data_IF_245193202006
#
_entry.id   IF_245193202006
#
_cell.length_a   1.000
_cell.length_b   1.000
_cell.length_c   1.000
_cell.angle_alpha   90.00
_cell.angle_beta   90.00
_cell.angle_gamma   90.00
#
_symmetry.space_group_name_H-M   'P 1'
#
loop_
_entity.id
_entity.type
_entity.pdbx_description
1 polymer ?
#
# COMPACT_ATOMS: atom_id res chain seq x y z
N UNK A 1 31.46 -24.78 -7.96
CA UNK A 1 29.99 -23.84 -8.65
C UNK A 1 29.19 -24.49 -8.27
N UNK A 2 28.87 -24.12 -6.77
CA UNK A 2 27.31 -24.17 -6.35
C UNK A 2 26.18 -23.54 -7.30
N UNK A 3 25.41 -24.70 -8.06
CA UNK A 3 24.37 -24.14 -8.86
C UNK A 3 23.36 -23.29 -7.71
N UNK A 4 23.56 -21.90 -8.46
CA UNK A 4 22.86 -21.02 -8.10
C UNK A 4 21.50 -21.12 -8.34
N UNK A 5 20.17 -22.51 -8.01
CA UNK A 5 19.12 -23.02 -8.24
C UNK A 5 18.21 -21.54 -7.68
N UNK A 6 17.84 -20.91 -8.62
CA UNK A 6 17.26 -19.49 -8.58
C UNK A 6 16.27 -19.62 -7.38
N UNK A 7 15.93 -18.38 -6.91
CA UNK A 7 14.56 -18.13 -5.74
C UNK A 7 13.08 -18.11 -5.95
N UNK A 8 12.22 -18.94 -6.42
CA UNK A 8 11.09 -18.80 -5.84
C UNK A 8 10.10 -17.88 -5.49
N UNK A 9 9.61 -16.72 -5.56
CA UNK A 9 8.78 -16.22 -4.58
C UNK A 9 7.51 -15.72 -5.22
N UNK A 10 7.00 -16.54 -4.37
CA UNK A 10 5.16 -15.88 -4.67
C UNK A 10 4.46 -14.96 -3.73
N UNK A 11 4.82 -13.83 -4.22
CA UNK A 11 3.72 -12.79 -3.79
C UNK A 11 1.90 -12.98 -3.84
N UNK A 12 1.67 -12.76 -2.28
CA UNK A 12 0.12 -12.75 -2.28
C UNK A 12 -0.12 -11.06 -1.19
N UNK A 13 -1.28 -10.90 -1.40
CA UNK A 13 -2.13 -9.59 -0.72
C UNK A 13 -2.12 -8.61 -1.84
N UNK A 14 -0.99 -8.37 -2.56
CA UNK A 14 -0.93 -7.31 -3.36
C UNK A 14 -2.21 -7.62 -4.51
N UNK A 15 -3.19 -7.20 -4.92
CA UNK A 15 -4.09 -8.27 -6.00
C UNK A 15 -4.66 -6.91 -6.94
N UNK A 16 -4.76 -5.43 -6.55
CA UNK A 16 -5.15 -4.61 -7.59
C UNK A 16 -4.12 -3.33 -8.40
N UNK A 17 -3.37 -4.20 -9.97
CA UNK A 17 -2.59 -3.33 -10.66
C UNK A 17 -3.23 -2.08 -10.62
N UNK A 18 -4.37 -1.53 -10.53
CA UNK A 18 -5.07 -0.26 -10.77
C UNK A 18 -4.80 0.72 -9.92
N UNK A 19 -4.35 -0.06 -8.69
CA UNK A 19 -3.82 1.17 -7.78
C UNK A 19 -2.70 1.01 -7.20
N UNK A 20 -1.95 2.53 -7.97
CA UNK A 20 -0.56 3.25 -7.97
C UNK A 20 0.60 2.59 -6.54
N UNK A 21 -0.50 2.75 -5.27
CA UNK A 21 0.53 2.36 -3.98
C UNK A 21 0.73 0.76 -3.88
N UNK A 22 0.43 0.08 -4.44
CA UNK A 22 0.44 -1.28 -4.40
C UNK A 22 1.60 -1.59 -5.32
N UNK A 23 1.08 -1.18 -6.67
CA UNK A 23 2.29 -1.54 -7.68
C UNK A 23 3.62 -0.50 -6.86
N UNK A 24 3.52 0.70 -6.43
CA UNK A 24 5.08 1.28 -5.73
C UNK A 24 5.34 0.38 -4.90
N UNK A 25 4.96 -0.43 -3.63
CA UNK A 25 4.76 -1.01 -2.95
C UNK A 25 5.67 -2.65 -3.63
N UNK A 26 5.22 -3.16 -4.76
CA UNK A 26 5.31 -4.08 -5.49
C UNK A 26 6.89 -4.14 -6.05
N UNK A 27 6.98 -2.68 -6.57
CA UNK A 27 8.30 -2.33 -7.76
C UNK A 27 9.48 -2.14 -6.59
N UNK A 28 9.10 -1.42 -5.86
CA UNK A 28 10.14 -1.08 -4.81
C UNK A 28 10.80 -3.00 -4.32
N UNK A 29 9.91 -3.58 -3.86
CA UNK A 29 10.28 -4.97 -3.27
C UNK A 29 10.85 -5.99 -4.15
N UNK A 30 10.58 -5.88 -5.40
CA UNK A 30 11.20 -6.58 -6.33
C UNK A 30 12.38 -6.29 -7.11
N UNK A 31 12.08 -5.05 -7.43
CA UNK A 31 13.45 -4.14 -7.80
C UNK A 31 14.59 -4.16 -6.65
N UNK A 32 14.64 -4.64 -5.97
CA UNK A 32 15.86 -4.62 -4.70
C UNK A 32 15.91 -5.83 -4.71
N UNK A 33 15.24 -7.02 -4.32
CA UNK A 33 15.19 -8.58 -4.40
C UNK A 33 15.89 -8.80 -5.78
N UNK A 34 15.42 -8.42 -7.13
CA UNK A 34 15.98 -8.75 -7.89
C UNK A 34 17.41 -8.02 -8.17
N UNK A 35 18.02 -7.11 -7.70
CA UNK A 35 19.48 -6.94 -7.46
C UNK A 35 20.64 -8.04 -6.11
N UNK A 36 19.69 -8.65 -5.24
CA UNK A 36 20.46 -8.89 -4.27
C UNK A 36 20.32 -10.56 -4.46
N UNK A 37 19.43 -10.92 -5.69
CA UNK A 37 19.06 -12.45 -6.31
C UNK A 37 18.81 -12.36 -7.39
N UNK A 38 20.32 -12.43 -8.60
CA UNK A 38 19.43 -12.06 -10.06
C UNK A 38 18.91 -12.81 -10.21
N UNK A 39 19.01 -14.66 -9.94
CA UNK A 39 17.99 -15.42 -10.56
C UNK A 39 16.35 -16.09 -9.99
N UNK A 40 16.42 -14.42 -9.32
CA UNK A 40 14.82 -14.54 -8.21
C UNK A 40 13.92 -15.08 -9.46
N UNK A 41 13.11 -15.54 -9.59
CA UNK A 41 11.73 -15.55 -10.14
C UNK A 41 10.75 -15.08 -9.58
N UNK A 42 9.50 -14.30 -9.67
CA UNK A 42 8.40 -13.55 -8.75
C UNK A 42 7.20 -14.43 -9.87
N UNK A 43 6.52 -14.85 -9.07
CA UNK A 43 4.55 -15.07 -9.37
C UNK A 43 3.98 -14.68 -8.23
N UNK A 44 2.74 -13.99 -8.75
CA UNK A 44 2.14 -12.93 -8.07
C UNK A 44 1.13 -13.15 -8.20
N UNK A 45 -0.26 -13.26 -7.15
CA UNK A 45 -1.66 -13.34 -7.36
C UNK A 45 -2.25 -11.99 -7.81
N UNK A 46 -3.37 -12.13 -8.86
CA UNK A 46 -4.03 -10.73 -8.84
C UNK A 46 -5.39 -11.20 -9.58
N UNK A 47 -6.02 -10.05 -9.00
CA UNK A 47 -7.39 -9.99 -9.68
C UNK A 47 -7.83 -9.89 -10.99
N UNK A 48 -6.21 -9.05 -11.64
CA UNK A 48 -6.45 -8.47 -13.13
C UNK A 48 -4.88 -9.31 -13.77
N UNK A 49 -4.60 -10.48 -14.34
CA UNK A 49 -3.58 -10.72 -14.20
C UNK A 49 -3.12 -10.17 -15.17
N UNK A 50 -3.56 -10.38 -16.55
CA UNK A 50 -3.33 -9.46 -17.88
C UNK A 50 -2.81 -8.17 -17.77
N UNK A 51 -3.72 -7.42 -16.90
CA UNK A 51 -3.20 -5.98 -16.69
C UNK A 51 -2.03 -5.92 -16.08
N UNK A 52 -1.64 -6.69 -14.50
CA UNK A 52 -0.86 -6.55 -14.12
C UNK A 52 0.56 -7.18 -14.91
N UNK A 53 0.72 -8.19 -15.37
CA UNK A 53 1.71 -8.77 -16.16
C UNK A 53 2.62 -7.48 -17.06
N UNK A 54 1.20 -6.85 -17.79
CA UNK A 54 1.84 -5.61 -18.22
C UNK A 54 2.22 -4.44 -18.18
N UNK A 55 1.96 -4.21 -16.39
CA UNK A 55 1.90 -3.42 -15.62
C UNK A 55 3.24 -3.50 -14.64
N UNK A 56 3.72 -4.52 -14.86
CA UNK A 56 4.41 -4.96 -13.47
C UNK A 56 5.56 -6.67 -14.39
N UNK A 57 6.05 -6.07 -15.67
CA UNK A 57 6.72 -7.39 -16.18
C UNK A 57 7.49 -8.39 -15.53
N UNK A 58 8.01 -7.97 -14.10
CA UNK A 58 9.19 -8.56 -13.28
C UNK A 58 8.58 -9.93 -12.94
N UNK A 59 7.11 -9.88 -12.73
CA UNK A 59 6.08 -10.78 -11.82
C UNK A 59 5.12 -11.53 -13.07
N UNK A 60 5.63 -12.78 -12.91
CA UNK A 60 4.25 -14.09 -13.70
C UNK A 60 3.16 -13.71 -12.81
N UNK A 61 1.68 -13.30 -13.01
CA UNK A 61 0.43 -13.16 -12.47
C UNK A 61 -0.49 -14.26 -12.73
N UNK A 62 -0.81 -14.76 -11.79
CA UNK A 62 -1.65 -15.75 -11.73
C UNK A 62 -3.47 -15.46 -10.95
N UNK A 63 -4.31 -15.53 -11.09
CA UNK A 63 -5.23 -15.71 -10.94
C UNK A 63 -5.60 -15.73 -9.60
N UNK A 64 -6.09 -14.78 -8.35
CA UNK A 64 -6.05 -14.93 -6.84
C UNK A 64 -7.46 -16.03 -6.62
N UNK A 65 -6.57 -16.46 -5.89
CA UNK A 65 -7.58 -17.57 -4.91
C UNK A 65 -9.01 -16.80 -4.26
N UNK A 66 -8.81 -15.22 -3.85
CA UNK A 66 -9.51 -14.42 -3.73
C UNK A 66 -10.45 -13.63 -4.48
N UNK A 67 -10.59 -14.20 -5.87
CA UNK A 67 -11.79 -13.44 -6.62
C UNK A 67 -13.13 -14.02 -6.32
N UNK A 68 -13.22 -15.65 -6.27
CA UNK A 68 -14.17 -16.06 -5.65
C UNK A 68 -13.94 -16.97 -4.58
N UNK A 69 -15.00 -16.90 -3.16
CA UNK A 69 -15.41 -17.38 -2.46
C UNK A 69 -14.98 -18.68 -2.39
N UNK A 70 -15.62 -19.11 -3.79
CA UNK A 70 -16.05 -21.12 -3.60
C UNK A 70 -13.99 -21.44 -4.45
N UNK A 71 -13.49 -20.23 -5.17
CA UNK A 71 -12.15 -20.43 -5.40
C UNK A 71 -11.27 -20.74 -3.88
N UNK A 72 -11.58 -19.56 -3.05
CA UNK A 72 -10.77 -19.45 -1.83
C UNK A 72 -11.02 -20.80 -1.31
N UNK A 73 -12.28 -21.41 -0.63
CA UNK A 73 -12.47 -22.28 0.26
C UNK A 73 -11.92 -23.74 -0.80
N UNK A 74 -12.36 -23.64 -1.81
CA UNK A 74 -11.78 -24.96 -2.52
C UNK A 74 -10.20 -25.08 -2.47
N UNK A 75 -9.50 -23.63 -2.57
CA UNK A 75 -8.04 -24.44 -2.38
C UNK A 75 -7.73 -24.34 -0.67
N UNK A 76 -8.44 -24.15 0.11
CA UNK A 76 -8.03 -24.12 1.89
C UNK A 76 -8.51 -25.36 2.12
N UNK A 77 -9.41 -26.09 1.46
CA UNK A 77 -9.83 -27.29 1.74
C UNK A 77 -8.81 -28.49 1.13
N UNK A 78 -8.36 -28.32 -0.13
CA UNK A 78 -7.09 -29.28 -1.00
C UNK A 78 -6.02 -28.97 -0.44
N UNK A 79 -5.68 -27.55 0.68
CA UNK A 79 -4.43 -27.56 1.57
C UNK A 79 -4.45 -28.56 2.56
N UNK A 80 -5.81 -28.69 3.19
CA UNK A 80 -6.23 -29.29 4.53
C UNK A 80 -5.55 -31.05 4.32
N UNK A 81 -6.64 -31.56 3.03
CA UNK A 81 -6.06 -32.41 2.74
C UNK A 81 -4.74 -32.88 2.21
N UNK A 82 -4.27 -32.41 1.30
CA UNK A 82 -2.91 -32.41 1.22
C UNK A 82 -1.86 -32.53 2.32
N UNK A 83 -2.07 -31.82 3.37
CA UNK A 83 -1.41 -31.70 4.71
C UNK A 83 -1.61 -32.80 5.45
N UNK A 84 -2.99 -33.17 5.40
CA UNK A 84 -3.08 -34.89 6.34
C UNK A 84 -2.27 -36.20 5.29
N UNK A 85 -2.70 -36.07 3.63
CA UNK A 85 -2.18 -37.38 3.13
C UNK A 85 -1.22 -36.86 3.42
N UNK A 86 0.19 -35.72 3.52
CA UNK A 86 1.51 -35.84 3.24
C UNK A 86 1.58 -36.62 4.96
N UNK A 87 0.82 -36.50 5.74
CA UNK A 87 1.40 -36.92 7.42
C UNK A 87 1.53 -38.17 7.23
N UNK A 88 0.21 -38.57 6.48
CA UNK A 88 0.49 -40.21 6.21
C UNK A 88 1.50 -40.77 5.29
N UNK A 89 2.46 -40.21 4.64
CA UNK A 89 3.39 -40.82 3.87
C UNK A 89 2.70 -40.71 2.68
N UNK A 90 1.82 -40.15 1.78
CA UNK A 90 1.08 -40.20 0.56
C UNK A 90 1.40 -39.07 -0.04
N UNK A 91 1.28 -39.00 -1.64
CA UNK A 91 1.74 -37.50 -2.16
C UNK A 91 0.15 -37.33 -2.70
N UNK A 92 -0.11 -36.05 -2.46
CA UNK A 92 -1.78 -35.63 -2.95
C UNK A 92 -1.58 -34.05 -3.59
N UNK A 93 -0.40 -34.00 -4.51
CA UNK A 93 -0.31 -32.82 -5.26
C UNK A 93 -1.14 -32.63 -6.74
N UNK A 94 -1.79 -34.26 -6.84
CA UNK A 94 -3.09 -34.50 -8.01
C UNK A 94 -3.75 -33.42 -7.41
N UNK A 95 -4.07 -33.26 -6.55
CA UNK A 95 -5.37 -32.64 -5.82
C UNK A 95 -5.41 -31.23 -6.35
N UNK A 96 -3.77 -30.53 -6.44
CA UNK A 96 -3.93 -28.97 -6.37
C UNK A 96 -4.58 -28.64 -7.52
N UNK A 97 -5.26 -27.52 -7.26
CA UNK A 97 -5.78 -26.24 -8.25
C UNK A 97 -4.59 -25.43 -8.41
N UNK A 98 -4.74 -24.02 -9.51
CA UNK A 98 -4.21 -23.73 -9.89
C UNK A 98 -2.95 -22.74 -9.12
N UNK A 99 -4.51 -22.02 -8.28
CA UNK A 99 -3.85 -21.24 -6.88
C UNK A 99 -2.91 -22.22 -6.01
N UNK A 100 -3.16 -23.27 -5.70
CA UNK A 100 -2.63 -23.92 -4.85
C UNK A 100 -1.32 -24.17 -4.75
N UNK A 101 -0.85 -24.61 -6.47
CA UNK A 101 0.29 -25.05 -6.86
C UNK A 101 1.63 -24.29 -7.32
N UNK A 102 0.94 -22.79 -6.97
CA UNK A 102 1.76 -21.54 -6.98
C UNK A 102 2.55 -21.71 -6.06
N UNK A 103 2.00 -21.53 -5.01
CA UNK A 103 1.90 -22.06 -3.34
C UNK A 103 3.21 -22.99 -3.20
N UNK A 104 2.85 -24.08 -3.98
CA UNK A 104 3.67 -24.97 -3.45
C UNK A 104 4.46 -24.99 -4.13
N UNK A 105 4.87 -24.55 -5.52
CA UNK A 105 6.28 -24.38 -6.05
C UNK A 105 6.62 -23.43 -5.66
N UNK A 106 6.51 -22.64 -4.99
CA UNK A 106 7.45 -21.29 -4.18
C UNK A 106 8.53 -22.16 -3.32
N UNK A 107 9.44 -21.40 -3.27
CA UNK A 107 10.38 -21.52 -2.00
C UNK A 107 10.35 -20.58 -1.10
N UNK A 108 9.34 -19.58 -1.10
CA UNK A 108 8.75 -18.35 -0.19
C UNK A 108 7.59 -17.24 -0.35
N UNK A 109 7.04 -17.14 0.36
CA UNK A 109 6.12 -16.58 -0.07
C UNK A 109 6.07 -15.13 1.09
N UNK A 110 5.68 -14.28 0.14
CA UNK A 110 6.07 -12.73 0.65
C UNK A 110 4.49 -12.35 0.73
N UNK A 111 3.84 -11.77 1.76
CA UNK A 111 3.07 -10.98 1.82
C UNK A 111 3.07 -9.60 1.47
N UNK A 112 2.30 -8.82 0.94
CA UNK A 112 3.05 -7.34 0.27
C UNK A 112 1.50 -6.80 0.45
N UNK A 113 0.35 -7.75 1.26
CA UNK A 113 -0.85 -6.76 1.55
C UNK A 113 -0.77 -5.32 2.03
N UNK A 114 0.16 -4.77 2.77
CA UNK A 114 0.12 -3.60 3.25
C UNK A 114 -0.62 -3.42 4.59
N UNK A 115 -2.25 -3.08 4.26
CA UNK A 115 -3.15 -2.77 4.95
C UNK A 115 -3.91 -3.52 5.19
N UNK A 116 -3.46 -4.98 4.58
CA UNK A 116 -4.36 -6.42 4.16
C UNK A 116 -4.69 -7.00 5.86
N UNK A 117 -3.82 -6.28 6.68
CA UNK A 117 -4.70 -6.67 8.21
C UNK A 117 -4.72 -5.98 9.08
N UNK A 118 -5.18 -4.21 8.22
CA UNK A 118 -5.57 -3.26 9.30
C UNK A 118 -7.23 -2.81 8.78
N UNK A 119 -7.85 -3.40 9.76
CA UNK A 119 -9.39 -2.59 9.62
C UNK A 119 -9.85 -1.42 10.72
N UNK A 120 -9.81 0.06 9.74
CA UNK A 120 -9.91 1.18 10.20
C UNK A 120 -11.57 1.22 10.66
N UNK A 121 -12.30 1.78 11.33
CA UNK A 121 -13.58 2.01 11.85
C UNK A 121 -13.96 2.54 10.55
N UNK A 122 -15.13 1.95 10.46
CA UNK A 122 -15.90 2.59 8.61
C UNK A 122 -17.08 3.01 9.77
N UNK A 123 -17.75 3.91 8.97
CA UNK A 123 -19.31 4.44 8.88
C UNK A 123 -20.23 3.50 8.77
N UNK A 124 -19.72 2.58 7.70
CA UNK A 124 -20.49 1.83 6.90
C UNK A 124 -21.05 0.23 7.54
N UNK A 125 -21.45 -0.50 8.10
CA UNK A 125 -21.98 -1.59 8.29
C UNK A 125 -21.29 -2.44 7.33
N UNK A 126 -21.82 -2.63 6.62
CA UNK A 126 -21.50 -3.59 5.43
C UNK A 126 -20.71 -3.71 5.25
N UNK A 127 -19.93 -2.09 4.74
CA UNK A 127 -18.31 -2.18 4.23
C UNK A 127 -17.93 -2.74 5.37
N UNK A 128 -18.12 -2.61 6.64
CA UNK A 128 -17.42 -3.18 7.69
C UNK A 128 -17.51 -5.02 7.92
N UNK A 129 -18.58 -5.56 7.68
CA UNK A 129 -18.52 -6.68 7.29
C UNK A 129 -17.85 -7.15 6.52
N UNK A 130 -18.08 -6.90 4.88
CA UNK A 130 -16.95 -7.29 3.44
C UNK A 130 -15.36 -6.65 3.68
N UNK A 131 -15.02 -5.83 4.93
CA UNK A 131 -13.56 -5.74 5.17
C UNK A 131 -12.98 -6.96 5.98
N UNK A 132 -14.30 -7.26 7.04
CA UNK A 132 -13.40 -8.68 8.06
C UNK A 132 -13.46 -9.46 6.66
N UNK A 133 -14.22 -10.03 6.05
CA UNK A 133 -14.32 -11.07 4.97
C UNK A 133 -12.92 -11.14 4.31
N UNK A 134 -12.69 -9.88 4.02
CA UNK A 134 -11.38 -9.65 3.06
C UNK A 134 -10.40 -9.96 3.87
N UNK A 135 -10.01 -9.88 5.35
CA UNK A 135 -9.17 -10.19 6.61
C UNK A 135 -8.93 -11.40 6.45
N UNK A 136 -10.15 -12.05 7.10
CA UNK A 136 -10.15 -13.39 7.22
C UNK A 136 -9.90 -14.21 5.77
N UNK A 137 -9.84 -13.70 4.18
CA UNK A 137 -9.05 -13.97 3.20
C UNK A 137 -7.48 -13.80 3.29
N UNK A 138 -7.72 -12.92 4.02
CA UNK A 138 -6.02 -12.60 3.90
C UNK A 138 -5.40 -13.39 4.89
N UNK A 139 -6.03 -14.12 6.08
CA UNK A 139 -5.46 -15.00 6.77
C UNK A 139 -5.64 -16.06 6.55
N UNK A 140 -6.59 -17.00 6.04
CA UNK A 140 -6.68 -17.78 5.06
C UNK A 140 -5.29 -17.95 4.13
N UNK A 141 -4.84 -17.29 3.39
CA UNK A 141 -4.12 -17.02 2.05
C UNK A 141 -3.20 -17.42 2.92
N UNK A 142 -2.62 -16.89 3.84
CA UNK A 142 -0.81 -16.88 4.92
C UNK A 142 -1.23 -18.30 5.48
N UNK A 143 -2.37 -19.00 6.36
CA UNK A 143 -2.69 -20.53 6.87
C UNK A 143 -2.66 -21.61 5.28
N UNK A 144 -2.91 -21.10 4.06
CA UNK A 144 -2.54 -22.14 3.28
C UNK A 144 -1.18 -22.33 3.08
N UNK A 145 -0.15 -21.48 2.95
CA UNK A 145 1.30 -21.27 3.12
C UNK A 145 1.59 -21.93 3.94
N UNK A 146 1.44 -21.90 5.21
CA UNK A 146 1.71 -22.70 6.31
C UNK A 146 1.59 -23.90 5.91
N UNK A 147 0.25 -24.31 5.81
CA UNK A 147 -0.07 -25.72 5.58
C UNK A 147 0.44 -26.76 4.72
N UNK A 148 1.23 -26.10 3.82
CA UNK A 148 1.83 -26.63 2.71
C UNK A 148 3.26 -26.41 3.14
N UNK A 149 4.03 -26.24 4.95
CA UNK A 149 5.41 -26.49 5.15
C UNK A 149 6.34 -24.63 4.17
N UNK A 150 5.22 -24.16 3.88
CA UNK A 150 6.26 -22.75 2.88
C UNK A 150 6.45 -21.81 4.02
N UNK A 151 7.68 -21.40 4.06
CA UNK A 151 8.12 -19.75 4.78
C UNK A 151 7.47 -18.88 4.24
N UNK A 152 7.15 -17.69 5.24
CA UNK A 152 6.12 -16.96 5.13
C UNK A 152 6.75 -15.92 5.83
N UNK A 153 6.80 -14.55 5.04
CA UNK A 153 7.10 -13.37 5.51
C UNK A 153 5.88 -12.29 4.78
N UNK A 154 5.44 -11.80 5.75
CA UNK A 154 5.00 -10.41 5.90
C UNK A 154 5.58 -9.14 5.97
N UNK A 155 5.05 -8.27 4.54
CA UNK A 155 6.83 -7.22 4.35
C UNK A 155 6.04 -5.79 4.38
N UNK A 156 6.33 -4.86 4.76
CA UNK A 156 5.98 -3.70 4.66
C UNK A 156 3.90 -3.62 5.28
N UNK A 157 3.72 -4.42 6.38
CA UNK A 157 2.72 -4.51 7.03
C UNK A 157 1.99 -3.63 8.03
N UNK A 158 0.89 -3.19 7.74
CA UNK A 158 0.08 -2.88 8.94
C UNK A 158 -0.94 -3.68 9.63
N UNK A 159 -0.93 -3.83 10.90
CA UNK A 159 -2.00 -4.97 11.49
C UNK A 159 -2.53 -3.98 12.25
N UNK A 160 -3.84 -3.98 12.58
CA UNK A 160 -4.45 -3.67 13.70
C UNK A 160 -5.80 -3.81 13.39
N UNK A 161 -6.75 -3.62 14.70
CA UNK A 161 -8.37 -3.38 14.92
C UNK A 161 -9.04 -4.47 13.95
N UNK A 162 -8.11 -5.50 14.44
CA UNK A 162 -8.83 -6.91 13.79
C UNK A 162 -10.20 -7.79 14.55
N UNK A 163 -10.56 -7.29 16.16
CA UNK A 163 -11.90 -7.90 17.17
C UNK A 163 -12.05 -8.77 17.00
N UNK A 164 -12.86 -9.59 16.22
CA UNK A 164 -13.00 -10.69 16.26
C UNK A 164 -12.27 -12.25 15.25
N UNK A 165 -11.16 -11.39 14.64
CA UNK A 165 -10.88 -12.20 13.70
C UNK A 165 -9.02 -12.66 15.07
N UNK A 166 -9.07 -12.00 15.98
CA UNK A 166 -7.66 -11.54 16.80
C UNK A 166 -7.68 -13.50 17.23
N UNK A 167 -8.21 -13.93 17.92
CA UNK A 167 -8.04 -15.70 18.13
C UNK A 167 -6.92 -16.20 16.73
N UNK A 168 -7.86 -15.90 15.93
CA UNK A 168 -7.25 -17.05 14.23
C UNK A 168 -5.65 -16.04 14.18
N UNK A 169 -5.91 -14.45 13.89
CA UNK A 169 -5.00 -13.92 13.66
C UNK A 169 -3.81 -14.04 14.61
N UNK A 170 -4.03 -14.26 15.47
CA UNK A 170 -2.76 -14.72 16.85
C UNK A 170 -2.10 -15.99 16.22
N UNK A 171 -2.96 -17.07 16.17
CA UNK A 171 -2.46 -18.46 15.76
C UNK A 171 -2.29 -18.72 14.08
N UNK A 172 -2.29 -17.94 13.35
CA UNK A 172 -1.75 -17.47 12.11
C UNK A 172 0.02 -17.24 12.10
N UNK A 173 -0.33 -15.52 12.80
CA UNK A 173 0.66 -14.40 12.81
C UNK A 173 1.99 -15.31 13.63
N UNK A 174 1.58 -16.46 14.46
CA UNK A 174 2.95 -16.86 15.68
C UNK A 174 3.47 -18.13 14.30
N UNK A 175 3.46 -18.23 13.56
CA UNK A 175 3.30 -19.55 12.49
C UNK A 175 4.41 -18.82 11.41
N UNK A 176 4.71 -17.65 11.13
CA UNK A 176 5.00 -17.08 10.00
C UNK A 176 6.28 -16.97 10.57
N UNK A 177 7.51 -16.56 9.33
CA UNK A 177 9.18 -16.78 10.37
C UNK A 177 9.02 -14.93 10.16
N UNK A 178 9.16 -13.90 9.32
CA UNK A 178 9.47 -12.81 9.64
C UNK A 178 8.31 -11.80 9.33
N UNK A 179 8.10 -10.64 10.46
CA UNK A 179 6.79 -9.75 10.17
C UNK A 179 8.00 -8.48 10.22
N UNK A 180 7.77 -7.62 8.80
CA UNK A 180 8.33 -6.34 8.75
C UNK A 180 6.99 -5.12 9.01
N UNK A 181 6.77 -4.74 9.65
CA UNK A 181 5.69 -3.64 9.95
C UNK A 181 6.21 -2.64 9.68
N UNK A 182 5.39 -1.28 8.66
CA UNK A 182 6.01 -0.10 8.84
C UNK A 182 4.86 1.04 9.76
N UNK A 183 4.45 0.96 10.56
CA UNK A 183 3.55 1.41 12.02
C UNK A 183 4.12 1.08 13.14
N UNK A 184 4.63 2.12 13.89
CA UNK A 184 4.60 1.51 14.94
C UNK A 184 3.44 1.28 16.09
N UNK A 185 2.14 1.61 15.49
CA UNK A 185 0.83 1.24 16.11
C UNK A 185 0.57 -0.04 15.41
N UNK A 186 1.29 -0.50 14.39
CA UNK A 186 0.99 -2.13 14.26
C UNK A 186 2.04 -3.11 15.27
N UNK A 187 3.21 -2.25 15.69
CA UNK A 187 4.34 -3.66 16.22
C UNK A 187 3.61 -2.96 18.14
N UNK A 188 2.96 -2.16 18.76
CA UNK A 188 2.02 -2.49 19.59
C UNK A 188 1.35 -3.33 19.45
N UNK A 189 0.61 -3.51 18.59
CA UNK A 189 -0.71 -4.16 18.33
C UNK A 189 -0.43 -6.09 18.44
N UNK A 190 0.41 -6.01 17.33
CA UNK A 190 1.14 -7.35 17.07
C UNK A 190 1.71 -7.92 18.86
N UNK A 191 2.03 -6.70 19.86
CA UNK A 191 2.31 -7.17 20.86
C UNK A 191 1.32 -7.64 21.64
N UNK A 192 0.12 -6.60 21.55
CA UNK A 192 -0.95 -6.85 22.55
C UNK A 192 -1.67 -7.81 22.44
N UNK A 193 -2.07 -8.39 21.18
CA UNK A 193 -3.03 -9.96 20.46
C UNK A 193 -1.47 -10.66 20.74
N UNK A 194 -0.28 -10.75 21.60
CA UNK A 194 0.66 -11.64 21.60
C UNK A 194 1.08 -12.81 20.62
N UNK A 195 1.12 -11.81 19.47
CA UNK A 195 2.30 -12.38 18.51
C UNK A 195 3.66 -12.50 18.91
N UNK A 196 4.57 -13.32 19.34
CA UNK A 196 5.95 -13.41 19.78
C UNK A 196 6.50 -14.07 19.07
N UNK A 197 6.50 -15.39 18.19
CA UNK A 197 6.84 -16.33 17.96
C UNK A 197 7.98 -15.74 16.74
N UNK A 198 7.18 -14.93 15.50
CA UNK A 198 7.96 -14.48 14.62
C UNK A 198 8.82 -13.98 15.01
N UNK A 199 10.30 -13.56 14.49
CA UNK A 199 10.82 -12.30 14.02
C UNK A 199 9.87 -11.05 14.13
N UNK A 200 9.59 -9.65 14.62
CA UNK A 200 8.95 -8.70 14.34
C UNK A 200 9.66 -7.50 14.11
N UNK A 201 9.89 -6.79 13.23
CA UNK A 201 11.21 -5.93 12.64
C UNK A 201 10.24 -4.66 12.33
N UNK A 202 10.82 -3.43 12.87
CA UNK A 202 10.16 -1.96 12.27
C UNK A 202 10.84 -1.70 11.09
N UNK A 203 10.04 -1.52 9.87
CA UNK A 203 10.97 -0.24 8.78
C UNK A 203 9.86 0.71 8.56
N UNK A 204 10.28 1.92 7.84
CA UNK A 204 9.05 2.54 7.19
C UNK A 204 9.06 2.26 5.88
N UNK A 205 7.79 2.14 5.40
CA UNK A 205 7.46 1.74 4.53
C UNK A 205 8.28 1.49 2.73
N UNK A 206 8.42 0.01 2.27
CA UNK A 206 8.96 -0.08 0.94
C UNK A 206 9.42 1.31 0.33
N UNK A 207 7.90 1.85 -0.11
CA UNK A 207 8.22 2.92 -1.14
C UNK A 207 9.18 4.11 -1.02
N UNK A 208 9.72 4.17 0.24
CA UNK A 208 11.07 4.85 1.09
C UNK A 208 12.19 4.78 -0.04
N UNK A 209 12.14 3.58 -0.32
CA UNK A 209 13.23 3.05 -0.99
C UNK A 209 13.69 3.18 -2.56
N UNK A 210 12.17 4.10 -3.04
CA UNK A 210 12.47 4.39 -4.62
C UNK A 210 13.57 5.77 -4.51
N UNK A 211 14.46 4.94 -5.73
CA UNK A 211 15.50 5.82 -6.31
C UNK A 211 14.38 7.30 -6.96
N UNK A 212 14.00 7.69 -7.22
CA UNK A 212 13.44 9.14 -7.67
C UNK A 212 14.29 9.87 -8.21
N UNK A 213 15.40 10.01 -9.13
CA UNK A 213 15.44 10.98 -9.98
C UNK A 213 14.93 11.92 -9.32
N UNK A 214 16.05 12.96 -9.45
CA UNK A 214 15.59 14.23 -9.36
C UNK A 214 14.88 15.20 -10.03
N UNK A 215 13.36 14.51 -10.26
CA UNK A 215 12.44 14.53 -11.00
C UNK A 215 11.96 15.79 -11.09
N UNK A 216 12.22 17.07 -12.01
CA UNK A 216 11.85 18.28 -11.91
C UNK A 216 12.44 19.39 -11.56
N UNK A 217 13.64 19.81 -11.93
CA UNK A 217 13.29 21.38 -11.17
C UNK A 217 12.25 21.72 -11.07
N UNK A 218 11.65 22.43 -10.13
CA UNK A 218 10.58 23.37 -10.53
C UNK A 218 10.48 23.99 -11.35
N UNK A 219 9.16 24.44 -11.60
CA UNK A 219 9.53 26.10 -12.28
C UNK A 219 10.54 26.98 -11.72
N UNK A 220 10.89 27.31 -12.63
CA UNK A 220 11.69 28.63 -12.62
C UNK A 220 11.31 29.64 -12.30
N UNK A 221 11.45 30.48 -11.34
CA UNK A 221 11.42 31.55 -10.68
C UNK A 221 10.88 32.27 -12.02
N UNK A 222 9.00 32.50 -11.34
CA UNK A 222 7.99 33.30 -12.16
C UNK A 222 6.72 32.59 -12.60
N UNK A 223 6.90 30.94 -12.80
CA UNK A 223 5.61 30.41 -12.95
C UNK A 223 4.93 30.25 -11.91
N UNK A 224 3.40 30.29 -12.31
CA UNK A 224 2.65 29.88 -11.37
C UNK A 224 2.40 28.79 -10.31
N UNK A 225 2.33 28.77 -8.85
CA UNK A 225 1.87 27.62 -8.45
C UNK A 225 1.74 26.14 -8.71
N UNK A 226 1.88 25.01 -8.36
CA UNK A 226 1.26 24.22 -8.59
C UNK A 226 0.25 23.78 -7.35
N UNK A 227 -0.36 23.27 -7.20
CA UNK A 227 -0.93 21.94 -5.79
C UNK A 227 -1.67 20.94 -6.65
N UNK A 228 -1.51 20.03 -6.28
CA UNK A 228 -1.88 18.59 -6.24
C UNK A 228 -2.63 18.22 -5.17
N UNK A 229 -4.12 17.31 -6.05
CA UNK A 229 -5.36 17.16 -5.22
C UNK A 229 -5.35 15.10 -5.30
N UNK A 230 -4.76 14.64 -4.45
CA UNK A 230 -4.99 12.77 -4.88
C UNK A 230 -6.13 12.68 -3.27
N UNK A 231 -7.17 12.39 -3.92
CA UNK A 231 -8.46 12.25 -3.22
C UNK A 231 -8.23 10.39 -3.34
N UNK A 232 -9.46 10.64 -2.71
CA UNK A 232 -9.52 8.98 -2.48
C UNK A 232 -11.34 8.68 -2.22
N UNK A 233 -11.89 7.92 -3.39
CA UNK A 233 -13.18 7.54 -3.03
C UNK A 233 -13.88 6.97 -2.13
N UNK A 234 -13.07 5.92 -2.13
CA UNK A 234 -13.17 5.11 -0.62
C UNK A 234 -12.91 5.70 0.52
N UNK A 235 -12.34 6.82 1.01
CA UNK A 235 -11.94 6.91 1.89
C UNK A 235 -13.50 8.41 2.47
N UNK A 236 -14.11 9.08 1.34
CA UNK A 236 -15.29 9.75 1.37
C UNK A 236 -16.20 8.66 1.19
N UNK A 237 -16.33 7.79 0.88
CA UNK A 237 -17.96 7.27 1.29
C UNK A 237 -17.65 6.19 2.67
N UNK A 238 -16.30 6.23 2.56
CA UNK A 238 -16.83 4.99 3.85
C UNK A 238 -16.09 5.66 5.19
N UNK A 239 -15.48 6.40 5.12
CA UNK A 239 -14.64 6.54 6.40
C UNK A 239 -15.19 8.15 7.08
N UNK A 240 -15.48 8.82 6.03
CA UNK A 240 -15.54 10.36 6.80
C UNK A 240 -16.67 10.25 7.03
N UNK A 241 -17.51 11.24 8.33
CA UNK A 241 -18.47 11.52 8.15
C UNK A 241 -19.14 12.72 7.30
N UNK A 242 -18.89 12.73 5.98
CA UNK A 242 -19.07 13.76 5.19
C UNK A 242 -19.99 12.93 4.03
N UNK A 243 -21.20 14.32 3.79
CA UNK A 243 -21.98 13.46 2.46
C UNK A 243 -20.90 13.67 1.02
N UNK A 244 -21.08 13.04 0.27
CA UNK A 244 -19.75 13.21 -0.67
C UNK A 244 -20.06 14.13 -1.69
N UNK A 245 -20.99 14.89 -1.99
CA UNK A 245 -21.18 15.60 -2.72
C UNK A 245 -20.80 17.26 -2.19
N UNK A 246 -21.22 17.19 -0.49
CA UNK A 246 -20.43 18.25 -0.03
C UNK A 246 -19.06 18.30 -0.15
N UNK A 247 -18.42 17.26 0.07
CA UNK A 247 -16.71 17.07 0.29
C UNK A 247 -16.42 17.23 -0.66
N UNK A 248 -17.11 17.36 -1.92
CA UNK A 248 -16.54 17.52 -3.16
C UNK A 248 -16.48 19.10 -4.11
N UNK A 249 -17.84 19.79 -3.48
CA UNK A 249 -17.82 20.79 -3.17
C UNK A 249 -17.14 21.83 -2.38
N UNK A 250 -16.19 21.25 -1.23
CA UNK A 250 -15.85 21.65 -0.26
C UNK A 250 -14.42 21.82 -1.10
N UNK A 251 -13.68 20.72 -1.39
CA UNK A 251 -12.62 20.81 -2.45
C UNK A 251 -12.62 21.29 -3.66
N UNK A 252 -13.96 21.67 -4.30
CA UNK A 252 -13.69 22.83 -5.63
C UNK A 252 -14.07 24.13 -4.78
N UNK A 253 -14.51 24.58 -3.63
CA UNK A 253 -14.06 25.53 -3.44
C UNK A 253 -12.61 25.67 -3.18
N UNK A 254 -11.69 25.26 -2.29
CA UNK A 254 -10.50 24.79 -2.24
C UNK A 254 -9.84 25.19 -3.42
N UNK A 255 -10.15 24.90 -4.60
CA UNK A 255 -9.54 24.54 -5.81
C UNK A 255 -9.93 26.20 -6.66
N UNK A 256 -11.08 26.72 -6.11
CA UNK A 256 -11.53 27.87 -6.68
C UNK A 256 -10.35 29.59 -6.23
N UNK A 257 -10.51 28.95 -4.39
CA UNK A 257 -9.46 30.09 -3.94
C UNK A 257 -8.23 29.87 -4.19
N UNK A 258 -7.23 28.66 -4.25
CA UNK A 258 -5.99 28.73 -4.64
C UNK A 258 -5.76 29.26 -5.68
N UNK A 259 -6.85 29.17 -7.12
CA UNK A 259 -6.81 29.32 -8.71
C UNK A 259 -6.85 31.18 -8.48
N UNK A 260 -7.55 31.57 -7.54
CA UNK A 260 -8.20 33.01 -7.73
C UNK A 260 -7.16 33.97 -6.79
N UNK A 261 -6.84 33.24 -5.70
CA UNK A 261 -6.40 34.24 -4.39
C UNK A 261 -4.47 33.96 -4.58
N UNK A 262 -4.07 32.70 -5.06
CA UNK A 262 -2.78 32.09 -4.93
C UNK A 262 -2.35 32.09 -6.80
N UNK A 263 -3.01 32.25 -7.70
CA UNK A 263 -2.74 31.93 -9.16
C UNK A 263 -2.53 30.83 -9.43
N UNK A 264 -2.94 30.24 -9.14
CA UNK A 264 -2.37 28.62 -8.90
C UNK A 264 -3.15 27.53 -9.33
N UNK A 265 -1.99 27.02 -9.77
CA UNK A 265 -2.84 25.63 -11.32
C UNK A 265 -3.14 24.61 -10.35
N UNK A 266 -4.44 23.86 -9.76
CA UNK A 266 -4.46 22.50 -9.49
C UNK A 266 -3.80 21.39 -10.16
N UNK A 267 -3.69 19.90 -9.80
CA UNK A 267 -3.87 19.29 -10.79
C UNK A 267 -4.34 17.68 -9.54
N UNK A 268 -5.45 17.34 -10.58
CA UNK A 268 -6.29 16.21 -10.03
C UNK A 268 -5.41 15.01 -10.60
N UNK A 269 -4.87 14.08 -9.37
CA UNK A 269 -4.28 12.89 -9.64
C UNK A 269 -5.01 11.77 -8.82
N UNK A 270 -5.30 11.10 -9.68
CA UNK A 270 -6.07 10.18 -9.09
C UNK A 270 -5.06 8.92 -8.69
N UNK A 271 -5.37 7.89 -7.48
CA UNK A 271 -4.11 6.96 -7.21
C UNK A 271 -4.59 5.17 -7.49
N UNK A 272 -6.41 4.84 -7.52
CA UNK A 272 -6.47 3.87 -8.03
C UNK A 272 -7.76 4.38 -9.28
N UNK A 273 -7.30 3.53 -10.41
CA UNK A 273 -8.79 3.42 -11.53
C UNK A 273 -9.48 2.86 -11.56
N UNK A 274 -9.66 2.02 -10.89
CA UNK A 274 -10.63 1.14 -10.48
C UNK A 274 -10.20 -0.20 -10.05
N UNK A 275 -11.44 -1.14 -9.71
CA UNK A 275 -10.84 -2.93 -9.02
C UNK A 275 -12.24 -3.29 -8.72
N UNK A 276 -12.51 -4.12 -8.09
CA UNK A 276 -13.86 -5.25 -8.08
C UNK A 276 -14.65 -4.44 -7.46
N UNK A 277 -14.68 -2.81 -6.83
CA UNK A 277 -15.43 -2.26 -5.97
C UNK A 277 -16.07 -0.75 -6.66
N UNK A 278 -16.84 -0.32 -6.61
CA UNK A 278 -16.86 1.27 -7.78
C UNK A 278 -16.02 2.30 -6.91
N UNK A 279 -16.23 2.19 -5.79
CA UNK A 279 -15.25 3.03 -4.70
C UNK A 279 -13.51 2.66 -4.92
N UNK A 280 -13.44 1.84 -5.72
CA UNK A 280 -11.77 1.44 -5.89
C UNK A 280 -11.05 2.47 -6.88
N UNK A 281 -12.32 3.24 -7.78
CA UNK A 281 -12.22 4.47 -8.57
C UNK A 281 -11.96 5.70 -7.96
N UNK A 282 -10.71 6.36 -8.06
CA UNK A 282 -10.74 7.32 -7.76
C UNK A 282 -11.25 8.70 -8.63
N UNK A 283 -11.36 8.32 -9.60
CA UNK A 283 -11.85 9.26 -10.61
C UNK A 283 -13.63 9.85 -10.62
N UNK A 284 -14.03 8.79 -9.54
CA UNK A 284 -15.71 9.39 -9.37
C UNK A 284 -15.66 10.58 -8.37
N UNK A 285 -14.40 10.73 -7.51
CA UNK A 285 -14.66 12.10 -6.32
C UNK A 285 -13.81 12.92 -7.13
N UNK A 286 -12.83 12.58 -8.27
CA UNK A 286 -12.26 13.63 -9.13
C UNK A 286 -13.24 14.53 -10.03
N UNK A 287 -13.92 13.28 -10.21
CA UNK A 287 -15.36 14.05 -11.45
C UNK A 287 -16.33 14.82 -10.64
N UNK A 288 -16.66 14.65 -9.40
CA UNK A 288 -17.48 15.51 -8.79
C UNK A 288 -17.03 16.63 -8.78
N UNK A 289 -15.94 16.85 -8.15
CA UNK A 289 -14.85 17.89 -7.65
C UNK A 289 -15.03 18.98 -8.55
N UNK A 290 -15.00 18.52 -10.46
CA UNK A 290 -14.39 19.42 -11.33
C UNK A 290 -16.10 19.99 -11.51
N UNK A 291 -17.41 19.62 -10.91
CA UNK A 291 -18.09 20.00 -11.38
C UNK A 291 -18.48 21.17 -10.65
N UNK A 292 -17.47 21.76 -9.18
CA UNK A 292 -17.84 23.32 -8.55
C UNK A 292 -16.42 23.81 -8.75
N UNK A 293 -15.55 23.51 -9.82
CA UNK A 293 -14.46 24.25 -9.98
C UNK A 293 -14.84 25.30 -11.47
N UNK A 294 -14.93 26.29 -11.07
CA UNK A 294 -15.36 26.92 -12.05
C UNK A 294 -14.13 27.88 -12.96
N UNK A 295 -12.90 27.74 -12.75
CA UNK A 295 -11.34 27.77 -13.18
C UNK A 295 -11.08 27.28 -14.07
N UNK A 296 -10.38 28.18 -15.40
CA UNK A 296 -9.70 27.33 -16.58
C UNK A 296 -8.28 26.83 -15.75
N UNK A 297 -7.72 27.34 -14.46
CA UNK A 297 -6.43 26.57 -14.50
C UNK A 297 -6.08 25.21 -13.59
N UNK A 298 -7.03 23.96 -13.84
CA UNK A 298 -6.93 22.99 -13.36
C UNK A 298 -6.69 21.97 -14.73
N UNK A 299 -6.11 21.16 -14.52
CA UNK A 299 -5.60 19.99 -15.11
C UNK A 299 -5.93 18.38 -14.46
N UNK A 300 -5.94 17.26 -14.91
CA UNK A 300 -6.49 15.75 -14.51
C UNK A 300 -5.64 14.75 -14.69
N UNK A 301 -4.81 14.19 -14.13
CA UNK A 301 -3.96 13.21 -14.58
C UNK A 301 -5.16 11.86 -15.03
N UNK A 302 -5.25 11.34 -16.06
CA UNK A 302 -5.95 10.48 -16.43
C UNK A 302 -5.48 9.18 -16.84
N UNK A 303 -4.11 9.04 -16.03
CA UNK A 303 -3.59 7.40 -16.49
C UNK A 303 -2.96 6.86 -15.14
N UNK A 304 -2.92 5.29 -15.70
CA UNK A 304 -2.11 4.61 -14.57
C UNK A 304 -0.55 4.46 -14.69
N UNK A 305 0.51 5.86 -15.47
CA UNK A 305 1.16 5.55 -15.23
C UNK A 305 1.82 6.16 -14.37
N UNK A 306 2.63 5.38 -13.61
CA UNK A 306 3.14 5.82 -12.26
C UNK A 306 4.59 6.81 -12.66
N UNK A 307 5.06 6.75 -13.80
CA UNK A 307 5.87 7.64 -13.82
C UNK A 307 5.47 9.08 -14.06
N UNK A 308 4.21 9.17 -14.64
CA UNK A 308 3.78 10.53 -15.19
C UNK A 308 2.94 10.99 -13.42
N UNK A 309 2.15 10.43 -12.93
CA UNK A 309 1.62 10.38 -11.15
C UNK A 309 2.92 11.14 -10.55
N UNK A 310 4.16 10.25 -10.65
CA UNK A 310 5.05 10.84 -9.81
C UNK A 310 5.65 11.89 -10.46
N UNK A 311 6.17 12.34 -11.67
CA UNK A 311 6.21 13.67 -12.52
C UNK A 311 5.48 14.56 -11.50
N UNK A 312 3.85 14.40 -12.25
CA UNK A 312 2.70 15.45 -11.39
C UNK A 312 2.92 15.65 -9.76
N UNK A 313 3.18 15.25 -9.03
CA UNK A 313 3.36 15.04 -7.85
C UNK A 313 4.66 15.89 -7.72
N UNK A 314 5.71 15.60 -8.13
CA UNK A 314 7.20 16.08 -7.87
C UNK A 314 7.16 17.55 -8.48
N UNK A 315 6.19 18.35 -9.40
CA UNK A 315 6.09 19.29 -9.55
C UNK A 315 4.96 20.37 -9.11
N UNK A 316 4.33 19.97 -7.52
CA UNK A 316 3.60 20.37 -7.10
C UNK A 316 4.30 21.35 -5.91
N UNK A 317 3.73 22.49 -5.67
CA UNK A 317 4.30 23.13 -4.17
C UNK A 317 3.67 22.53 -2.67
N UNK A 318 2.49 21.81 -3.30
CA UNK A 318 2.27 21.16 -1.76
C UNK A 318 1.19 19.95 -2.82
N UNK A 319 0.92 19.55 -2.09
CA UNK A 319 0.11 18.01 -2.17
C UNK A 319 -1.13 17.44 -1.47
N UNK A 320 -2.10 18.33 -1.55
CA UNK A 320 -3.85 17.59 -0.54
C UNK A 320 -3.80 16.61 -0.80
N UNK A 321 -3.45 15.03 0.07
CA UNK A 321 -3.80 13.80 -0.23
C UNK A 321 -4.45 12.84 0.99
N UNK A 322 -5.35 11.97 0.00
CA UNK A 322 -5.97 11.14 1.30
C UNK A 322 -5.16 9.53 0.95
N UNK A 323 -4.45 9.72 0.40
CA UNK A 323 -3.38 8.36 0.02
C UNK A 323 -2.00 8.51 0.60
N UNK A 324 -1.69 7.02 1.35
CA UNK A 324 -0.63 7.50 1.66
C UNK A 324 0.62 7.46 0.86
N UNK A 325 0.57 6.61 -0.04
CA UNK A 325 1.57 6.26 -1.15
C UNK A 325 2.12 7.61 -1.62
N UNK A 326 1.10 8.58 -2.34
CA UNK A 326 1.43 9.58 -3.03
C UNK A 326 2.02 10.63 -1.71
N UNK A 327 1.49 10.68 -0.39
CA UNK A 327 1.92 11.11 0.52
C UNK A 327 3.61 11.25 0.49
N UNK A 328 4.36 9.90 0.82
CA UNK A 328 5.53 9.43 0.39
C UNK A 328 6.13 10.00 -0.84
N UNK A 329 5.84 9.69 -1.96
CA UNK A 329 6.32 10.29 -3.17
C UNK A 329 6.59 11.81 -2.95
N UNK A 330 5.17 12.47 -2.68
CA UNK A 330 5.62 14.23 -2.13
C UNK A 330 6.74 14.12 -1.37
N UNK A 331 7.07 13.45 0.17
CA UNK A 331 7.96 13.63 0.60
C UNK A 331 9.12 13.48 -0.15
N UNK A 332 9.50 12.31 -0.81
CA UNK A 332 10.52 11.58 -1.70
C UNK A 332 10.80 13.29 -2.33
N UNK A 333 9.57 13.74 -3.11
CA UNK A 333 10.31 15.09 -3.80
C UNK A 333 10.72 16.22 -3.35
N UNK A 334 10.31 16.18 -1.99
CA UNK A 334 10.68 17.31 -1.26
C UNK A 334 9.20 18.24 -1.08
N UNK A 335 8.09 17.54 -1.30
CA UNK A 335 6.63 18.31 -1.61
C UNK A 335 6.06 18.31 -0.19
N UNK A 336 5.58 19.39 0.34
CA UNK A 336 4.97 19.55 1.29
C UNK A 336 3.45 18.95 1.17
N UNK A 337 3.15 17.67 2.04
CA UNK A 337 1.95 17.31 1.50
C UNK A 337 0.75 17.85 3.09
N UNK A 338 -0.30 18.08 2.54
CA UNK A 338 -1.44 18.34 3.66
C UNK A 338 -2.58 16.89 3.31
N UNK A 339 -2.09 15.96 4.23
CA UNK A 339 -2.90 14.89 4.48
C UNK A 339 -4.13 14.75 5.28
N UNK A 340 -5.21 14.33 4.38
CA UNK A 340 -6.57 14.52 4.81
C UNK A 340 -6.36 13.00 5.15
N UNK A 341 -6.87 12.86 7.06
CA UNK A 341 -6.66 11.56 7.46
C UNK A 341 -7.43 10.83 7.94
N UNK A 342 -8.14 9.39 7.38
CA UNK A 342 -9.29 8.45 7.39
C UNK A 342 -8.75 7.55 8.72
N UNK A 343 -7.76 6.75 8.88
CA UNK A 343 -6.71 6.22 9.53
C UNK A 343 -5.50 6.58 10.35
N UNK A 344 -5.46 5.39 11.56
CA UNK A 344 -3.93 5.56 12.21
C UNK A 344 -2.41 5.62 11.51
N UNK A 345 -2.83 4.72 10.30
CA UNK A 345 -1.64 4.19 9.53
C UNK A 345 -0.76 6.20 9.01
N UNK A 346 -1.66 7.12 8.53
CA UNK A 346 -1.42 8.49 8.35
C UNK A 346 -0.82 9.23 9.34
N UNK A 347 -0.87 8.93 10.47
CA UNK A 347 -0.36 9.43 11.92
C UNK A 347 0.94 8.74 12.22
N UNK A 348 1.21 7.75 12.05
CA UNK A 348 2.32 6.89 12.05
C UNK A 348 3.02 7.24 11.06
N UNK A 349 2.89 7.29 9.81
CA UNK A 349 3.26 7.99 8.51
C UNK A 349 4.06 9.65 9.48
N UNK A 350 3.17 10.39 9.40
CA UNK A 350 3.65 11.96 9.92
C UNK A 350 4.65 12.44 11.07
N UNK A 351 4.49 11.17 11.71
CA UNK A 351 5.29 11.10 13.17
C UNK A 351 6.90 10.55 12.33
N UNK A 352 6.51 9.57 11.60
CA UNK A 352 8.02 9.40 11.21
C UNK A 352 9.16 10.30 10.78
N UNK A 353 8.54 11.54 10.58
CA UNK A 353 9.24 12.63 9.84
C UNK A 353 8.81 13.67 10.77
N UNK A 354 8.24 13.52 11.62
CA UNK A 354 7.99 14.72 12.58
C UNK A 354 7.08 16.21 11.79
N UNK A 355 6.44 15.55 11.07
CA UNK A 355 5.37 16.35 10.41
C UNK A 355 3.72 16.10 10.76
N UNK A 356 3.23 15.69 11.99
CA UNK A 356 2.02 15.33 12.68
C UNK A 356 1.03 17.02 12.48
N UNK A 357 1.79 17.73 12.62
CA UNK A 357 1.08 19.46 12.70
C UNK A 357 0.51 19.38 10.70
N UNK A 358 0.65 18.69 10.08
CA UNK A 358 0.19 18.72 8.25
C UNK A 358 -0.76 17.68 8.22
N UNK A 359 -0.98 16.81 9.24
CA UNK A 359 -2.13 15.95 9.38
C UNK A 359 -3.55 16.46 9.57
N UNK A 360 -4.11 16.33 9.03
CA UNK A 360 -5.90 17.19 8.98
C UNK A 360 -6.98 15.97 9.54
N UNK A 361 -7.16 16.41 10.76
CA UNK A 361 -7.68 15.13 11.43
C UNK A 361 -9.12 15.25 11.96
N UNK A 362 -9.87 15.38 11.22
CA UNK A 362 -11.32 15.59 11.06
C UNK A 362 -12.46 14.72 10.87
N UNK A 363 -13.21 14.45 12.13
CA UNK A 363 -14.27 13.00 11.93
C UNK A 363 -15.31 13.90 10.69
N UNK A 364 -15.45 15.41 11.14
CA UNK A 364 -16.39 16.71 10.46
C UNK A 364 -15.26 17.62 9.25
N UNK A 365 -15.01 17.17 7.93
CA UNK A 365 -14.72 18.16 7.62
C UNK A 365 -15.31 19.34 7.28
N UNK A 366 -14.96 20.33 7.60
CA UNK A 366 -15.18 21.84 6.93
C UNK A 366 -14.02 22.76 6.05
N UNK A 367 -14.83 23.45 5.16
CA UNK A 367 -14.31 24.40 4.42
C UNK A 367 -13.15 25.20 5.05
N UNK A 368 -13.45 25.94 6.19
CA UNK A 368 -12.73 27.02 6.69
C UNK A 368 -11.44 27.08 7.72
N UNK A 369 -11.66 24.94 8.41
CA UNK A 369 -10.30 24.76 9.14
C UNK A 369 -9.92 23.90 8.00
N UNK A 370 -10.11 23.33 6.97
CA UNK A 370 -9.07 22.55 5.51
C UNK A 370 -8.37 23.93 5.06
N UNK A 371 -9.35 25.10 4.86
CA UNK A 371 -8.58 26.22 4.29
C UNK A 371 -7.46 26.90 5.08
N UNK A 372 -7.35 27.16 6.28
CA UNK A 372 -6.86 27.06 7.20
C UNK A 372 -5.48 26.48 7.71
N UNK A 373 -5.65 25.14 7.42
CA UNK A 373 -4.52 24.13 7.64
C UNK A 373 -3.99 24.48 6.39
N UNK A 374 -4.39 24.50 4.76
CA UNK A 374 -3.91 24.59 3.45
C UNK A 374 -3.11 25.75 3.41
N UNK A 375 -3.62 27.00 4.26
CA UNK A 375 -2.68 28.47 4.03
C UNK A 375 -1.88 28.27 4.94
N UNK A 376 -1.95 27.69 6.33
CA UNK A 376 -0.70 27.35 6.69
C UNK A 376 0.23 26.82 6.10
N UNK A 377 0.20 25.58 6.04
CA UNK A 377 1.06 24.70 5.14
C UNK A 377 2.19 25.75 4.13
N UNK A 378 1.30 26.05 2.77
CA UNK A 378 1.18 27.44 1.97
C UNK A 378 2.27 28.31 1.83
N UNK A 379 2.02 28.81 2.94
CA UNK A 379 2.84 30.15 3.87
C UNK A 379 4.11 29.40 4.59
N UNK A 380 4.41 28.12 5.04
CA UNK A 380 5.54 27.43 5.59
C UNK A 380 6.10 26.76 4.45
N UNK A 381 6.23 26.72 3.24
CA UNK A 381 5.63 25.42 2.61
C UNK A 381 7.38 25.38 1.94
N UNK A 382 8.26 26.33 2.54
CA UNK A 382 9.76 26.42 2.37
C UNK A 382 9.98 25.83 3.75
N UNK A 383 9.87 26.04 4.48
CA UNK A 383 10.70 26.08 6.10
C UNK A 383 10.02 24.21 5.99
N UNK A 384 8.76 23.88 5.45
CA UNK A 384 8.47 22.50 6.01
C UNK A 384 9.71 21.52 4.74
N UNK A 385 9.77 21.97 3.24
CA UNK A 385 10.59 21.28 2.46
C UNK A 385 11.95 21.20 3.00
N UNK A 386 12.32 21.93 3.56
CA UNK A 386 13.72 22.35 4.49
C UNK A 386 13.73 20.64 5.44
N UNK A 387 12.71 20.97 6.48
CA UNK A 387 12.69 19.87 7.62
C UNK A 387 12.74 18.49 6.63
N UNK A 388 11.73 18.38 5.36
CA UNK A 388 11.82 16.94 4.71
C UNK A 388 13.09 17.07 4.65
N UNK A 389 13.69 17.34 4.07
CA UNK A 389 15.38 17.13 3.29
C UNK A 389 16.34 17.09 3.97
N UNK A 390 16.03 17.34 5.05
CA UNK A 390 16.60 16.80 6.28
C UNK A 390 16.78 15.97 7.15
N UNK A 391 15.85 15.27 6.93
CA UNK A 391 14.78 13.85 7.49
C UNK A 391 14.95 13.22 6.60
N UNK A 392 14.53 12.85 5.51
CA UNK A 392 13.99 11.93 3.89
C UNK A 392 15.65 10.86 3.95
N UNK A 393 16.71 11.52 4.08
CA UNK A 393 17.37 10.87 4.19
C UNK A 393 17.63 9.62 5.03
N UNK A 394 17.25 10.01 6.35
CA UNK A 394 17.30 8.24 7.27
C UNK A 394 15.78 7.84 6.68
N UNK A 395 14.96 8.25 6.58
CA UNK A 395 13.95 6.88 6.29
C UNK A 395 14.24 6.39 5.53
N UNK A 396 14.92 6.79 4.03
CA UNK A 396 15.37 5.85 2.69
C UNK A 396 16.34 4.80 3.54
N UNK A 397 17.20 5.20 4.52
CA UNK A 397 18.12 4.43 4.69
C UNK A 397 17.20 3.07 5.77
N UNK A 398 16.60 4.04 6.81
CA UNK A 398 15.50 2.66 7.60
C UNK A 398 14.88 1.73 6.37
N UNK A 399 14.25 2.24 5.47
CA UNK A 399 13.61 1.40 4.62
C UNK A 399 14.67 0.38 3.81
N UNK A 400 15.31 0.77 3.51
CA UNK A 400 16.53 -0.53 2.82
C UNK A 400 16.80 -0.96 3.63
N UNK A 401 16.81 -0.95 5.15
CA UNK A 401 17.67 -1.81 6.10
C UNK A 401 16.49 -2.87 6.52
N UNK A 402 15.19 -2.15 6.23
CA UNK A 402 14.24 -3.19 5.91
C UNK A 402 14.54 -4.59 4.90
N UNK A 403 14.65 -3.83 3.80
CA UNK A 403 15.01 -4.38 2.50
C UNK A 403 15.52 -5.61 2.81
N UNK A 404 17.15 -5.43 3.22
CA UNK A 404 18.04 -5.91 3.59
C UNK A 404 17.65 -7.25 4.74
N UNK A 405 16.51 -6.50 5.32
CA UNK A 405 16.45 -7.76 6.41
C UNK A 405 15.26 -8.78 5.99
N UNK A 406 14.56 -8.16 4.56
CA UNK A 406 13.50 -9.32 3.56
C UNK A 406 14.60 -10.22 3.20
N UNK A 407 15.92 -9.52 2.06
CA UNK A 407 16.59 -10.88 1.63
C UNK A 407 17.08 -11.33 2.54
N UNK A 408 18.32 -10.84 4.15
CA UNK A 408 18.76 -12.35 4.62
C UNK A 408 17.68 -12.96 5.01
N UNK A 409 16.82 -12.88 5.47
CA UNK A 409 15.64 -13.89 5.75
C UNK A 409 15.54 -14.66 4.85
N UNK A 410 15.33 -14.32 3.53
CA UNK A 410 15.46 -14.97 2.05
C UNK A 410 16.53 -15.90 2.09
N UNK A 411 17.62 -15.32 2.19
CA UNK A 411 18.91 -16.29 2.04
C UNK A 411 18.88 -17.10 3.00
N UNK A 412 18.61 -16.93 4.42
CA UNK A 412 18.48 -18.11 5.36
C UNK A 412 17.87 -19.25 4.75
N UNK A 413 16.10 -18.68 3.90
CA UNK A 413 15.71 -19.45 3.92
C UNK A 413 15.96 -20.56 2.75
N UNK A 414 16.75 -20.21 1.79
CA UNK A 414 17.09 -20.99 0.64
C UNK A 414 18.07 -21.67 1.09
N UNK A 415 19.20 -21.63 1.82
CA UNK A 415 20.52 -21.98 2.59
C UNK A 415 20.28 -23.40 3.16
N UNK A 416 18.78 -23.35 3.79
CA UNK A 416 18.24 -24.61 4.57
C UNK A 416 17.07 -25.42 4.01
N UNK A 417 16.80 -24.88 2.29
CA UNK A 417 15.95 -26.01 1.33
C UNK A 417 17.60 -26.93 0.96
N UNK A 418 18.49 -26.63 0.61
CA UNK A 418 19.76 -26.93 0.04
C UNK A 418 20.50 -28.21 0.69
N UNK A 419 20.05 -27.69 2.12
CA UNK A 419 20.43 -29.17 3.09
C UNK A 419 19.79 -30.25 3.59
N UNK A 420 18.45 -30.21 3.01
CA UNK A 420 17.58 -31.37 3.28
C UNK A 420 17.26 -31.94 1.98
#
# INVERSE_FOLDING_TARGET
MEVDNGVRAHIIGNLNPLNSGWRILLISVTTFLSRKFPNIEFTKESLFPQIDEKLNPMCKCTKSMKSSIILLISTFVRAIFWRLFRLLGLDATALFNEPLRQYYDADVIIDLSGDGLCLPKSKSHWYSLAKIFFKLANLISILIAILLNKKVILYSASVGGLGVLVPLAKLVLNKVDLIVVRDYESLEYLNRIKVTKPTVYFAPDAAFSMRLNKIGKRSANGSAPVIGFNLSTEAVWHFHKIEFQYFARLIGSLVNYISENLGATAILIPSSLGGPFRHDDDRIILNEVLKYVGGKNISVIGTSDLSLIIDAISKCDVLVTMRMHPAIISLLCGTPPLMISHSPKFHGLMKLIGLENLLYVSTKIDYESLKKQFLYIWENRNLIRAHIEGRISSLIELSLNGLERLASAIHEITKTSTLN
#
